data_IF_928292784009
#
_entry.id   IF_928292784009
#
_cell.length_a   1.000
_cell.length_b   1.000
_cell.length_c   1.000
_cell.angle_alpha   90.00
_cell.angle_beta   90.00
_cell.angle_gamma   90.00
#
_symmetry.space_group_name_H-M   'P 1'
#
loop_
_entity.id
_entity.type
_entity.pdbx_description
1 polymer ?
#
# COMPACT_ATOMS: atom_id res chain seq x y z
N UNK A 1 -9.20 -20.58 -1.13
CA UNK A 1 -8.59 -19.26 -1.50
C UNK A 1 -7.65 -19.16 -0.66
N UNK A 2 -6.33 -18.79 -0.61
CA UNK A 2 -5.05 -18.48 0.90
C UNK A 2 -5.14 -17.17 0.49
N UNK A 3 -5.85 -16.10 1.73
CA UNK A 3 -5.87 -15.36 1.68
C UNK A 3 -4.54 -14.49 2.60
N UNK A 4 -3.94 -13.59 1.29
CA UNK A 4 -2.59 -13.31 2.15
C UNK A 4 -2.97 -12.03 3.54
N UNK A 5 -2.16 -12.23 4.61
CA UNK A 5 -2.45 -11.20 5.21
C UNK A 5 -1.28 -10.91 6.45
N UNK A 6 -1.52 -10.00 6.87
CA UNK A 6 -0.80 -8.91 8.07
C UNK A 6 -1.64 -8.44 9.07
N UNK A 7 -1.04 -7.75 9.37
CA UNK A 7 -1.53 -6.84 10.77
C UNK A 7 -2.13 -5.84 10.19
N UNK A 8 -4.06 -6.03 10.44
CA UNK A 8 -4.90 -4.88 10.01
C UNK A 8 -4.43 -3.48 10.79
N UNK A 9 -4.85 -2.60 10.64
CA UNK A 9 -5.30 -1.32 10.68
C UNK A 9 -6.54 -0.88 11.77
N UNK A 10 -6.68 -0.30 12.46
CA UNK A 10 -7.34 -0.37 13.21
C UNK A 10 -8.10 -0.64 14.79
N UNK A 11 -8.10 0.20 15.59
CA UNK A 11 -7.99 -0.36 17.22
C UNK A 11 -9.20 -0.96 17.47
N UNK A 12 -9.20 -1.24 18.66
CA UNK A 12 -10.57 -2.09 19.42
C UNK A 12 -11.49 -1.47 19.15
N UNK A 13 -12.63 -1.95 18.75
CA UNK A 13 -14.08 -1.59 18.57
C UNK A 13 -14.10 -0.29 17.78
N UNK A 14 -13.20 0.05 16.81
CA UNK A 14 -13.43 1.36 15.40
C UNK A 14 -13.86 0.43 13.66
N UNK A 15 -13.71 -1.15 14.19
CA UNK A 15 -13.94 -2.06 12.70
C UNK A 15 -11.83 -1.72 12.56
N UNK A 16 -11.77 -2.52 11.58
CA UNK A 16 -10.26 -2.62 10.66
C UNK A 16 -10.85 -2.86 9.16
N UNK A 17 -9.25 -2.32 9.11
CA UNK A 17 -8.89 -2.81 7.38
C UNK A 17 -7.85 -4.02 6.91
N UNK A 18 -8.11 -4.62 6.43
CA UNK A 18 -7.00 -5.68 6.62
C UNK A 18 -6.02 -4.85 5.64
N UNK A 19 -4.60 -5.57 5.59
CA UNK A 19 -3.47 -5.44 4.95
C UNK A 19 -2.90 -6.90 4.45
N UNK A 20 -2.86 -6.68 3.38
CA UNK A 20 -1.98 -7.56 2.84
C UNK A 20 -0.21 -7.72 2.94
N UNK A 21 0.14 -8.57 2.91
CA UNK A 21 1.61 -8.39 3.46
C UNK A 21 2.39 -7.96 2.58
N UNK A 22 2.12 -8.25 1.31
CA UNK A 22 2.56 -7.64 -0.30
C UNK A 22 2.20 -6.37 -0.65
N UNK A 23 1.30 -5.79 0.28
CA UNK A 23 1.12 -4.31 0.20
C UNK A 23 -0.10 -3.57 0.02
N UNK A 24 -1.44 -4.39 -0.55
CA UNK A 24 -2.61 -4.14 -0.54
C UNK A 24 -3.39 -4.16 0.35
N UNK A 25 -4.57 -3.43 0.13
CA UNK A 25 -5.37 -3.22 1.52
C UNK A 25 -6.67 -4.29 0.92
N UNK A 26 -7.40 -5.07 2.12
CA UNK A 26 -8.16 -5.80 1.78
C UNK A 26 -9.19 -6.01 2.95
N UNK A 27 -10.40 -6.80 3.13
CA UNK A 27 -11.09 -7.18 4.07
C UNK A 27 -11.27 -6.58 5.43
N UNK A 28 -12.30 -5.41 5.08
CA UNK A 28 -12.96 -4.26 5.26
C UNK A 28 -13.62 -4.55 6.77
N UNK A 29 -13.81 -3.96 7.75
CA UNK A 29 -14.38 -4.84 9.03
C UNK A 29 -15.03 -3.19 9.34
N UNK A 30 -15.36 -2.07 8.58
CA UNK A 30 -16.07 -0.91 9.27
C UNK A 30 -17.25 -0.62 9.49
N UNK A 31 -18.23 -1.94 8.99
CA UNK A 31 -19.76 -1.84 9.61
C UNK A 31 -19.41 -2.41 10.81
N UNK A 32 -20.46 -1.65 11.67
CA UNK A 32 -21.13 -2.29 13.37
C UNK A 32 -21.66 -3.44 13.31
N UNK A 33 -21.19 -4.92 13.47
CA UNK A 33 -22.28 -5.85 13.74
C UNK A 33 -21.97 -6.82 12.65
N UNK A 34 -21.15 -6.61 11.27
CA UNK A 34 -20.45 -7.42 10.45
C UNK A 34 -18.98 -7.65 10.49
N UNK A 35 -18.90 -8.80 10.67
CA UNK A 35 -17.60 -9.45 11.16
C UNK A 35 -16.12 -9.57 10.40
N UNK A 36 -16.55 -9.55 9.09
CA UNK A 36 -16.26 -9.54 7.57
C UNK A 36 -16.74 -9.66 6.66
N UNK A 37 -16.69 -8.03 5.72
CA UNK A 37 -16.56 -8.06 4.27
C UNK A 37 -15.56 -8.67 3.60
N UNK A 38 -15.89 -9.62 2.72
CA UNK A 38 -14.84 -10.20 2.19
C UNK A 38 -14.69 -9.11 0.81
N UNK A 39 -13.52 -8.47 0.74
CA UNK A 39 -13.11 -7.77 -0.25
C UNK A 39 -11.76 -7.75 -0.46
N UNK A 40 -11.33 -8.48 -1.90
CA UNK A 40 -10.14 -8.60 -2.25
C UNK A 40 -9.36 -7.50 -2.37
N UNK A 41 -7.59 -7.57 -2.86
CA UNK A 41 -7.13 -6.50 -2.85
C UNK A 41 -8.01 -5.14 -4.03
N UNK A 42 -7.50 -4.10 -3.30
CA UNK A 42 -8.14 -2.77 -4.01
C UNK A 42 -6.95 -1.92 -4.61
N UNK A 43 -7.04 -1.94 -6.04
CA UNK A 43 -6.12 -1.49 -6.53
C UNK A 43 -6.09 -0.15 -6.56
N UNK A 44 -7.08 0.76 -6.46
CA UNK A 44 -7.17 2.25 -5.88
C UNK A 44 -6.71 2.56 -4.31
N UNK A 45 -6.71 1.62 -3.52
CA UNK A 45 -5.76 1.79 -2.61
C UNK A 45 -4.35 1.55 -2.29
N UNK A 46 -3.63 2.54 -2.11
CA UNK A 46 -2.14 2.29 -2.63
C UNK A 46 -1.47 3.46 -2.42
N UNK A 47 -0.25 3.12 -1.92
CA UNK A 47 0.92 3.84 -2.02
C UNK A 47 1.52 3.81 -2.87
N UNK A 48 2.18 4.82 -3.76
CA UNK A 48 2.72 5.37 -5.38
C UNK A 48 4.00 5.95 -4.87
N UNK A 49 5.46 4.91 -5.18
CA UNK A 49 6.24 5.78 -5.37
C UNK A 49 6.90 6.72 -6.83
N UNK A 50 6.91 7.76 -6.28
CA UNK A 50 7.61 8.42 -7.98
C UNK A 50 9.13 9.24 -7.35
N UNK A 51 10.11 8.79 -8.18
CA UNK A 51 11.47 9.34 -8.40
C UNK A 51 11.65 10.09 -9.70
N UNK A 52 11.98 11.09 -9.32
CA UNK A 52 12.09 11.97 -10.03
C UNK A 52 14.06 12.52 -9.83
N UNK A 53 14.80 13.03 -11.13
CA UNK A 53 15.64 13.46 -11.11
C UNK A 53 16.21 14.79 -10.38
N UNK A 54 16.83 15.01 -9.67
CA UNK A 54 17.58 16.15 -8.55
C UNK A 54 16.41 17.74 -8.71
N UNK A 55 16.74 18.00 -10.03
CA UNK A 55 16.25 19.22 -10.94
C UNK A 55 14.42 19.02 -11.49
N UNK A 56 14.07 17.58 -10.82
CA UNK A 56 12.20 17.74 -11.19
C UNK A 56 11.99 17.54 -12.07
N UNK A 57 12.87 17.22 -13.08
CA UNK A 57 12.72 17.40 -14.71
C UNK A 57 12.58 16.16 -15.50
N UNK A 58 12.80 15.24 -14.90
CA UNK A 58 12.56 13.76 -15.85
C UNK A 58 12.49 12.47 -14.48
N UNK A 59 11.08 12.14 -14.85
CA UNK A 59 10.51 10.64 -13.92
C UNK A 59 11.52 9.88 -14.19
N UNK A 60 12.30 9.41 -13.28
CA UNK A 60 13.53 8.17 -13.60
C UNK A 60 12.46 6.98 -13.10
N UNK A 61 11.41 6.67 -12.34
CA UNK A 61 10.93 5.52 -11.58
C UNK A 61 9.87 5.94 -10.81
N UNK A 62 8.47 5.29 -11.39
CA UNK A 62 7.21 5.02 -10.58
C UNK A 62 6.98 3.22 -10.89
N UNK A 63 6.16 3.62 -9.36
CA UNK A 63 5.65 2.11 -9.31
C UNK A 63 4.57 2.45 -8.12
N UNK A 64 3.64 1.35 -8.20
CA UNK A 64 2.89 0.66 -6.94
C UNK A 64 3.97 0.29 -5.41
N UNK A 65 3.54 0.38 -4.64
CA UNK A 65 4.33 0.11 -3.56
C UNK A 65 4.06 -1.10 -2.94
N UNK A 66 3.93 -2.09 -4.09
CA UNK A 66 3.09 -3.38 -3.62
C UNK A 66 3.53 -4.33 -4.97
N UNK A 67 3.75 -5.76 -3.96
CA UNK A 67 3.64 -7.10 -5.20
C UNK A 67 2.58 -7.74 -5.01
N UNK A 68 0.99 -7.21 -4.75
CA UNK A 68 0.39 -8.11 -4.51
C UNK A 68 -0.73 -8.46 -5.68
N UNK A 69 -1.32 -9.37 -6.36
CA UNK A 69 -2.25 -9.28 -7.91
C UNK A 69 -3.41 -8.62 -7.02
N UNK A 70 -3.24 -7.79 -8.40
CA UNK A 70 -4.70 -7.00 -8.42
C UNK A 70 -5.77 -7.91 -9.49
N UNK A 71 -7.66 -8.00 -9.42
CA UNK A 71 -7.94 -8.40 -10.96
C UNK A 71 -8.20 -6.75 -11.43
N UNK A 72 -8.45 -7.35 -12.82
CA UNK A 72 -8.32 -5.72 -14.17
C UNK A 72 -9.53 -4.87 -13.87
N UNK A 73 -8.93 -4.12 -13.52
CA UNK A 73 -9.41 -2.49 -13.54
C UNK A 73 -9.65 -1.39 -14.13
N UNK A 74 -10.33 -0.43 -14.24
CA UNK A 74 -9.87 1.59 -15.11
C UNK A 74 -8.48 1.72 -15.02
N UNK A 75 -7.61 1.33 -13.62
CA UNK A 75 -6.32 1.18 -13.16
C UNK A 75 -5.42 0.86 -14.03
N UNK A 76 -5.20 0.10 -15.43
CA UNK A 76 -4.33 -0.52 -16.01
C UNK A 76 -2.86 -0.20 -15.86
N UNK A 77 -3.08 1.17 -16.03
CA UNK A 77 -1.43 1.61 -15.95
C UNK A 77 -0.64 1.81 -14.81
N UNK A 78 -1.65 1.48 -13.46
CA UNK A 78 -1.11 2.10 -11.98
C UNK A 78 -0.25 -0.05 -12.23
N UNK A 79 0.73 0.09 -12.37
CA UNK A 79 1.85 -1.12 -12.21
C UNK A 79 2.58 -0.84 -11.02
N UNK A 80 3.25 -2.43 -10.76
CA UNK A 80 4.31 -2.80 -9.89
C UNK A 80 5.16 -2.78 -10.27
N UNK A 81 6.49 -2.41 -9.91
CA UNK A 81 7.55 -2.32 -10.76
C UNK A 81 9.13 -3.48 -9.94
N UNK A 82 8.25 -3.94 -8.52
CA UNK A 82 9.45 -4.25 -8.10
C UNK A 82 9.43 -5.89 -7.90
N UNK A 83 10.63 -6.90 -8.04
CA UNK A 83 10.28 -8.22 -7.62
C UNK A 83 9.84 -8.39 -6.20
N UNK A 84 9.68 -9.11 -6.18
CA UNK A 84 8.95 -9.75 -4.61
C UNK A 84 10.19 -10.18 -3.68
N UNK A 85 11.24 -10.14 -4.31
CA UNK A 85 12.51 -10.95 -3.25
C UNK A 85 12.78 -9.65 -2.94
N UNK A 86 12.76 -8.08 -3.37
CA UNK A 86 13.54 -7.12 -3.43
C UNK A 86 12.06 -6.28 -2.18
N UNK A 87 10.99 -7.52 -1.98
CA UNK A 87 9.86 -6.22 -0.61
C UNK A 87 9.92 -7.36 0.60
N UNK A 88 10.35 -6.96 1.67
CA UNK A 88 10.08 -7.65 2.89
C UNK A 88 9.15 -6.91 3.86
N UNK A 89 8.22 -7.88 4.45
CA UNK A 89 7.61 -7.43 5.28
C UNK A 89 7.65 -7.99 7.12
N UNK A 90 7.51 -7.44 7.89
CA UNK A 90 7.33 -8.10 9.06
C UNK A 90 6.65 -7.09 10.01
N UNK A 91 5.73 -8.31 10.41
CA UNK A 91 4.94 -8.27 11.66
C UNK A 91 4.93 -8.34 12.93
N UNK A 92 4.44 -7.42 14.36
CA UNK A 92 4.54 -7.61 15.39
C UNK A 92 3.39 -6.63 15.79
N UNK A 93 2.46 -7.08 15.88
CA UNK A 93 1.52 -6.74 16.46
C UNK A 93 1.20 -5.29 17.89
N UNK A 94 0.72 -4.24 17.54
CA UNK A 94 -0.06 -3.26 16.29
C UNK A 94 1.10 -3.12 15.49
N UNK A 95 2.20 -3.25 15.54
CA UNK A 95 3.41 -2.63 14.03
C UNK A 95 3.47 -3.32 13.34
N UNK A 96 3.55 -3.03 12.10
CA UNK A 96 3.55 -3.59 11.20
C UNK A 96 5.39 -2.77 10.52
N UNK A 97 5.90 -3.64 9.32
CA UNK A 97 6.75 -2.74 8.18
C UNK A 97 7.23 -3.52 7.44
N UNK A 98 7.20 -2.69 6.38
CA UNK A 98 7.31 -2.84 4.76
C UNK A 98 8.53 -2.22 4.38
N UNK A 99 9.77 -3.56 4.19
CA UNK A 99 11.07 -2.35 2.86
C UNK A 99 10.58 -3.26 1.71
N UNK A 100 11.07 -2.10 0.62
CA UNK A 100 10.86 -1.96 -0.41
C UNK A 100 12.16 -1.76 -0.77
N UNK A 101 13.47 -2.19 -1.45
CA UNK A 101 14.30 -2.14 -2.43
C UNK A 101 13.92 -1.56 -3.56
N UNK A 102 15.26 -0.79 -3.79
CA UNK A 102 15.09 -0.40 -5.89
C UNK A 102 16.72 -0.76 -6.05
N UNK A 103 17.51 -1.45 -6.27
CA UNK A 103 18.39 -1.83 -6.57
C UNK A 103 19.39 -0.90 -7.67
N UNK A 104 18.42 -0.67 -8.32
CA UNK A 104 18.94 0.06 -9.66
C UNK A 104 19.24 1.81 -9.36
N UNK A 105 18.84 1.78 -8.02
CA UNK A 105 18.46 3.13 -7.66
C UNK A 105 19.77 3.26 -6.59
N UNK A 106 19.70 2.67 -5.64
CA UNK A 106 20.25 2.16 -4.21
C UNK A 106 19.40 3.12 -3.35
N UNK A 107 18.10 3.15 -3.57
CA UNK A 107 17.20 3.00 -2.39
C UNK A 107 16.50 2.35 -1.80
N UNK A 108 16.07 2.71 -0.45
CA UNK A 108 15.57 1.75 0.36
C UNK A 108 14.62 2.87 0.81
N UNK A 109 13.31 2.13 0.74
CA UNK A 109 12.18 3.07 1.23
C UNK A 109 11.28 1.87 2.38
N UNK A 110 10.90 2.43 3.20
CA UNK A 110 10.28 1.71 4.92
C UNK A 110 9.36 2.16 5.22
N UNK A 111 7.87 1.41 5.26
CA UNK A 111 6.40 1.93 5.85
C UNK A 111 6.99 1.24 7.36
N UNK A 112 6.66 1.82 7.95
CA UNK A 112 6.30 1.80 9.64
C UNK A 112 4.86 1.69 9.20
N UNK A 113 3.89 0.86 9.55
CA UNK A 113 2.83 1.33 10.03
C UNK A 113 2.20 0.52 11.77
N UNK A 114 1.29 1.62 12.04
CA UNK A 114 0.87 1.51 13.34
C UNK A 114 -0.76 1.20 13.24
N UNK A 115 -1.15 0.36 14.58
CA UNK A 115 -2.55 0.17 14.36
C UNK A 115 -3.31 0.13 15.78
N UNK A 116 -2.31 0.81 17.23
CA UNK A 116 -2.90 0.97 18.20
C UNK A 116 -4.65 1.96 18.33
N UNK A 117 -4.47 2.32 17.33
CA UNK A 117 -5.73 3.44 17.27
C UNK A 117 -6.68 3.08 16.45
N UNK A 118 -7.56 3.59 16.37
CA UNK A 118 -8.96 4.20 15.28
C UNK A 118 -8.64 4.92 14.33
N UNK A 119 -7.15 5.13 13.40
CA UNK A 119 -6.39 5.40 12.59
C UNK A 119 -5.19 4.38 12.02
N UNK A 120 -4.72 4.60 10.80
CA UNK A 120 -3.76 3.79 10.30
C UNK A 120 -2.83 4.77 10.09
N UNK A 121 -1.52 4.84 11.07
CA UNK A 121 -0.34 5.79 11.00
C UNK A 121 0.40 4.88 10.23
N UNK A 122 1.52 5.55 9.18
CA UNK A 122 1.96 5.35 8.01
C UNK A 122 3.38 6.30 7.92
N UNK A 123 4.51 5.88 8.54
CA UNK A 123 5.93 6.63 9.07
C UNK A 123 6.79 6.50 7.68
N UNK A 124 6.88 6.89 6.62
CA UNK A 124 7.91 6.46 5.79
C UNK A 124 9.44 6.87 5.79
N UNK A 125 10.32 5.98 5.85
CA UNK A 125 11.87 6.27 5.57
C UNK A 125 11.81 6.03 3.86
N UNK A 126 12.54 6.97 4.00
CA UNK A 126 13.76 6.60 2.29
C UNK A 126 15.30 6.96 2.41
N UNK A 127 15.96 5.93 2.26
CA UNK A 127 17.48 5.83 1.91
C UNK A 127 17.95 5.87 0.70
N UNK A 128 18.89 6.92 1.09
CA UNK A 128 19.56 7.17 0.16
C UNK A 128 21.10 6.82 0.26
N UNK A 129 21.42 5.31 -0.81
CA UNK A 129 22.95 5.31 -0.46
C UNK A 129 23.69 5.52 -1.60
N UNK A 130 23.07 6.32 -2.68
CA UNK A 130 23.92 6.12 -3.89
C UNK A 130 24.67 7.79 -3.86
N UNK A 131 25.26 7.92 -5.14
CA UNK A 131 25.85 9.07 -4.91
C UNK A 131 25.18 10.47 -5.74
N UNK A 132 23.51 10.22 -6.39
CA UNK A 132 22.99 10.98 -6.90
C UNK A 132 22.04 11.54 -6.14
N UNK A 133 21.57 12.63 -6.08
CA UNK A 133 20.62 13.90 -5.74
C UNK A 133 19.25 13.19 -6.55
N UNK A 134 18.47 12.34 -5.52
CA UNK A 134 16.71 12.34 -6.16
C UNK A 134 15.73 13.13 -5.09
N UNK A 135 14.94 13.58 -6.37
CA UNK A 135 13.62 14.21 -5.79
C UNK A 135 12.34 13.37 -5.39
N UNK A 136 12.06 12.82 -4.53
CA UNK A 136 11.10 11.98 -3.73
C UNK A 136 10.02 12.00 -3.39
N UNK A 137 8.83 11.35 -4.18
CA UNK A 137 7.33 11.71 -3.75
C UNK A 137 6.60 10.34 -3.48
N UNK A 138 6.06 10.61 -2.22
CA UNK A 138 4.45 9.19 -1.59
C UNK A 138 3.70 9.68 -1.95
N UNK A 139 2.79 9.01 -3.06
CA UNK A 139 1.74 9.42 -3.52
C UNK A 139 0.35 8.66 -2.65
N UNK A 140 -0.21 8.66 -1.49
CA UNK A 140 -0.77 7.97 -0.92
C UNK A 140 -2.66 8.16 -1.47
N UNK A 141 -3.43 7.30 -1.94
CA UNK A 141 -4.66 6.71 -3.07
C UNK A 141 -5.58 6.17 -1.78
N UNK A 142 -6.53 6.36 -2.12
CA UNK A 142 -8.05 5.73 -1.26
C UNK A 142 -9.14 5.79 -2.27
N UNK A 143 -9.79 4.58 -2.47
CA UNK A 143 -10.91 5.01 -3.24
C UNK A 143 -12.15 5.38 -1.44
N UNK A 144 -12.90 5.59 -2.16
CA UNK A 144 -14.41 6.09 -0.84
C UNK A 144 -15.38 5.09 -0.89
N UNK A 145 -15.31 4.64 0.44
CA UNK A 145 -16.05 3.31 0.75
C UNK A 145 -15.51 2.47 1.85
N UNK A 146 -16.32 1.76 2.25
CA UNK A 146 -16.39 0.75 3.69
C UNK A 146 -15.91 -0.70 3.57
N UNK A 147 -15.88 -0.72 1.82
CA UNK A 147 -16.21 -2.43 1.68
C UNK A 147 -17.39 -2.85 1.20
N UNK A 148 -18.25 -1.94 1.74
CA UNK A 148 -19.45 -2.45 1.15
C UNK A 148 -19.54 -2.98 -0.53
N UNK A 149 -20.32 -4.11 -0.61
CA UNK A 149 -20.37 -3.88 -2.45
C UNK A 149 -21.24 -3.07 -3.18
N UNK A 150 -22.46 -2.60 -2.52
CA UNK A 150 -22.97 -1.33 -2.68
C UNK A 150 -22.67 0.14 -3.31
N UNK A 151 -21.53 0.35 -2.56
CA UNK A 151 -20.54 1.44 -2.83
C UNK A 151 -19.46 0.57 -3.72
N UNK A 152 -19.16 -0.26 -4.26
CA UNK A 152 -18.02 -0.60 -5.23
C UNK A 152 -17.96 0.04 -6.37
N UNK A 153 -17.45 1.14 -6.65
CA UNK A 153 -17.55 1.93 -7.77
C UNK A 153 -16.57 2.07 -8.54
N UNK A 154 -15.46 1.30 -8.35
CA UNK A 154 -14.02 0.94 -8.86
C UNK A 154 -14.29 0.97 -10.58
N UNK A 155 -15.13 0.65 -11.13
CA UNK A 155 -15.57 0.92 -12.64
C UNK A 155 -16.07 2.04 -13.08
N UNK A 156 -16.68 3.14 -12.24
CA UNK A 156 -16.67 4.03 -12.47
C UNK A 156 -15.60 5.58 -12.11
N UNK A 157 -14.70 4.90 -11.60
CA UNK A 157 -13.10 5.76 -11.98
C UNK A 157 -13.06 5.75 -13.40
N UNK A 158 -13.09 6.59 -14.27
CA UNK A 158 -12.84 7.33 -15.25
C UNK A 158 -11.80 8.56 -14.89
#
# INVERSE_FOLDING_TARGET
MFFFSGVPLGGIGSGSIGTDFRGAFNAFSLIPGIKEQWVGNIKANQFILTVMSEDESTCIYQSLLCVADFHDSSLSEWRSNFDPKDVRYRGLFPRAWREFRIPDLDLILICEQDSSLPVGNFHWTAINNSKKNYSVAITFTFRNGTGNPKWDREGECK
#
